data_IF_327390903288
#
_entry.id   IF_327390903288
#
_cell.length_a   1.000
_cell.length_b   1.000
_cell.length_c   1.000
_cell.angle_alpha   90.00
_cell.angle_beta   90.00
_cell.angle_gamma   90.00
#
_symmetry.space_group_name_H-M   'P 1'
#
loop_
_entity.id
_entity.type
_entity.pdbx_description
1 polymer ?
#
# COMPACT_ATOMS: atom_id res chain seq x y z
N UNK A 1 7.60 -8.25 -20.33
CA UNK A 1 6.63 -8.32 -19.15
C UNK A 1 6.22 -7.02 -19.11
N UNK A 2 4.61 -7.73 -19.01
CA UNK A 2 4.07 -6.36 -19.23
C UNK A 2 3.64 -6.71 -17.59
N UNK A 3 3.71 -4.56 -17.28
CA UNK A 3 3.61 -4.40 -15.76
C UNK A 3 2.90 -3.12 -15.68
N UNK A 4 1.54 -3.72 -14.52
CA UNK A 4 0.54 -3.09 -14.05
C UNK A 4 0.90 -2.29 -13.06
N UNK A 5 0.50 -1.06 -12.57
CA UNK A 5 0.29 -0.40 -11.82
C UNK A 5 -1.42 0.03 -11.03
N UNK A 6 -1.79 -0.12 -10.03
CA UNK A 6 -3.15 0.02 -9.95
C UNK A 6 -3.62 0.30 -8.07
N UNK A 7 -4.82 0.93 -8.14
CA UNK A 7 -4.88 1.17 -6.85
C UNK A 7 -6.78 1.32 -6.76
N UNK A 8 -7.33 1.33 -5.67
CA UNK A 8 -8.95 1.64 -5.49
C UNK A 8 -8.93 3.23 -4.78
N UNK A 9 -9.64 4.18 -5.10
CA UNK A 9 -9.66 5.11 -4.88
C UNK A 9 -11.38 5.49 -5.01
N UNK A 10 -12.15 6.78 -3.78
CA UNK A 10 -13.24 7.46 -3.87
C UNK A 10 -12.95 8.89 -4.34
N UNK A 11 -13.64 9.75 -4.36
CA UNK A 11 -13.73 11.22 -4.10
C UNK A 11 -12.41 11.80 -5.12
N UNK A 12 -12.41 11.35 -6.41
CA UNK A 12 -11.35 11.42 -7.25
C UNK A 12 -11.35 12.83 -7.51
N UNK A 13 -12.35 13.54 -7.54
CA UNK A 13 -12.36 15.02 -8.61
C UNK A 13 -11.64 15.89 -7.08
N UNK A 14 -11.57 15.79 -6.12
CA UNK A 14 -11.11 16.49 -4.72
C UNK A 14 -9.70 16.35 -4.75
N UNK A 15 -9.21 15.00 -5.36
CA UNK A 15 -7.50 14.38 -4.96
C UNK A 15 -6.97 14.17 -6.46
N UNK A 16 -7.14 15.06 -7.34
CA UNK A 16 -6.87 15.20 -8.95
C UNK A 16 -5.52 15.48 -8.77
N UNK A 17 -4.38 16.47 -8.51
CA UNK A 17 -3.51 16.36 -8.55
C UNK A 17 -2.80 15.43 -7.90
N UNK A 18 -3.56 14.91 -6.51
CA UNK A 18 -2.29 13.67 -6.61
C UNK A 18 -2.81 12.45 -7.06
N UNK A 19 -3.86 12.26 -8.03
CA UNK A 19 -3.72 10.97 -8.81
C UNK A 19 -2.99 11.32 -9.92
N UNK A 20 -2.49 12.57 -10.98
CA UNK A 20 -1.79 13.09 -11.34
C UNK A 20 -0.28 12.77 -11.22
N UNK A 21 0.18 12.79 -10.04
CA UNK A 21 1.55 12.97 -8.98
C UNK A 21 1.90 11.54 -9.95
N UNK A 22 0.72 10.53 -8.87
CA UNK A 22 0.58 8.79 -8.56
C UNK A 22 1.36 8.36 -10.11
N UNK A 23 0.17 8.48 -10.98
CA UNK A 23 0.11 8.85 -12.59
C UNK A 23 1.52 8.70 -13.15
N UNK A 24 2.15 10.00 -13.02
CA UNK A 24 3.06 10.94 -13.65
C UNK A 24 4.54 10.19 -13.43
N UNK A 25 4.54 9.95 -11.94
CA UNK A 25 5.91 9.93 -10.97
C UNK A 25 6.30 8.07 -11.84
N UNK A 26 4.92 7.24 -12.04
CA UNK A 26 5.20 5.94 -12.38
C UNK A 26 5.48 5.76 -13.90
N UNK A 27 4.70 6.85 -14.44
CA UNK A 27 5.07 6.55 -16.33
C UNK A 27 6.65 7.54 -16.34
N UNK A 28 6.59 8.27 -15.73
CA UNK A 28 8.31 8.53 -15.24
C UNK A 28 9.70 7.61 -15.85
N UNK A 29 9.40 6.56 -14.95
CA UNK A 29 10.20 5.92 -14.12
C UNK A 29 9.94 4.33 -14.75
N UNK A 30 9.30 4.12 -15.07
CA UNK A 30 8.60 2.61 -16.33
C UNK A 30 7.80 2.68 -16.93
N UNK A 31 7.53 1.57 -17.70
CA UNK A 31 6.99 1.20 -19.06
C UNK A 31 6.11 0.28 -18.69
N UNK A 32 4.55 0.84 -17.78
CA UNK A 32 3.86 -0.12 -17.70
C UNK A 32 2.28 0.36 -17.76
N UNK A 33 1.19 -0.23 -18.22
CA UNK A 33 0.06 0.75 -17.32
C UNK A 33 -0.38 1.04 -16.21
N UNK A 34 -1.57 1.70 -16.45
CA UNK A 34 -1.76 2.61 -14.92
C UNK A 34 -3.74 2.54 -15.34
N UNK A 35 -4.05 1.44 -14.08
CA UNK A 35 -5.34 1.67 -14.34
C UNK A 35 -5.76 1.84 -12.80
N UNK A 36 -6.44 2.98 -12.59
CA UNK A 36 -7.61 3.00 -11.72
C UNK A 36 -8.57 2.22 -11.40
N UNK A 37 -9.18 1.98 -9.76
CA UNK A 37 -10.62 1.27 -9.82
C UNK A 37 -11.33 2.30 -8.69
N UNK A 38 -11.83 2.93 -9.62
CA UNK A 38 -12.58 4.13 -9.29
C UNK A 38 -14.38 3.75 -8.56
N UNK A 39 -13.89 3.75 -7.02
CA UNK A 39 -14.99 3.22 -6.18
C UNK A 39 -15.89 4.37 -5.85
N UNK A 40 -17.08 4.26 -6.02
CA UNK A 40 -18.81 4.90 -6.15
C UNK A 40 -18.22 6.57 -6.42
N UNK A 41 -17.67 6.42 -7.96
CA UNK A 41 -17.17 7.07 -8.53
C UNK A 41 -18.54 8.08 -8.97
N UNK A 42 -18.46 9.34 -8.74
CA UNK A 42 -19.70 10.43 -9.22
C UNK A 42 -19.35 11.22 -10.77
N UNK A 43 -19.87 11.53 -11.37
CA UNK A 43 -20.23 11.60 -12.45
C UNK A 43 -19.13 12.92 -13.02
N UNK A 44 -18.84 13.83 -11.62
CA UNK A 44 -17.73 14.60 -11.48
C UNK A 44 -16.16 13.62 -11.66
N UNK A 45 -16.01 12.58 -11.20
CA UNK A 45 -15.25 11.56 -10.69
C UNK A 45 -14.71 11.11 -12.44
N UNK A 46 -15.64 11.40 -12.91
CA UNK A 46 -15.32 10.24 -14.44
C UNK A 46 -14.93 11.24 -15.41
N UNK A 47 -15.09 12.18 -15.37
CA UNK A 47 -14.79 13.73 -16.22
C UNK A 47 -13.73 13.84 -15.84
N UNK A 48 -13.42 13.84 -14.17
CA UNK A 48 -11.58 14.19 -13.82
C UNK A 48 -10.90 12.99 -14.31
N UNK A 49 -11.05 11.96 -14.52
CA UNK A 49 -10.36 10.61 -15.15
C UNK A 49 -10.13 10.48 -16.64
N UNK A 50 -10.97 11.24 -17.23
CA UNK A 50 -11.03 11.48 -18.95
C UNK A 50 -10.14 12.50 -19.04
N UNK A 51 -9.97 13.38 -18.00
CA UNK A 51 -9.01 14.76 -18.29
C UNK A 51 -8.22 14.10 -17.62
N UNK A 52 -7.79 13.67 -17.39
CA UNK A 52 -6.42 12.92 -16.57
C UNK A 52 -5.51 12.07 -17.68
N UNK A 53 -7.00 11.50 -17.97
CA UNK A 53 -6.29 10.45 -19.33
C UNK A 53 -5.99 9.43 -18.52
N UNK A 54 -6.44 9.07 -17.82
CA UNK A 54 -6.37 7.67 -16.78
C UNK A 54 -7.19 6.56 -17.23
N UNK A 55 -7.21 5.35 -17.62
CA UNK A 55 -7.67 3.82 -17.34
C UNK A 55 -8.56 3.67 -15.93
N UNK A 56 -9.45 3.38 -16.28
CA UNK A 56 -10.34 2.93 -14.87
C UNK A 56 -11.27 2.23 -15.08
N UNK A 57 -11.51 1.42 -13.97
CA UNK A 57 -13.00 0.57 -13.83
C UNK A 57 -13.82 1.09 -12.65
N UNK A 58 -14.94 2.00 -13.11
CA UNK A 58 -16.27 2.08 -12.14
C UNK A 58 -16.59 0.90 -11.48
N UNK A 59 -16.69 0.95 -10.14
CA UNK A 59 -17.10 -0.15 -9.12
C UNK A 59 -18.13 0.58 -8.14
N UNK A 60 -19.16 -0.10 -7.84
CA UNK A 60 -20.66 0.50 -6.81
C UNK A 60 -20.54 -0.39 -6.36
N UNK A 61 -20.69 0.04 -4.40
CA UNK A 61 -21.07 -1.22 -3.89
C UNK A 61 -21.99 -0.05 -2.82
N UNK A 62 -23.08 -0.76 -2.27
CA UNK A 62 -23.91 -0.37 -1.64
C UNK A 62 -23.53 -0.71 -0.08
N UNK A 63 -22.16 -1.11 0.07
CA UNK A 63 -21.76 -1.38 1.16
C UNK A 63 -21.37 0.13 2.31
N UNK A 64 -21.72 0.00 3.52
CA UNK A 64 -21.36 0.96 4.52
C UNK A 64 -19.97 0.64 5.14
N UNK A 65 -18.90 -0.39 4.61
CA UNK A 65 -17.61 -0.12 5.03
C UNK A 65 -17.27 0.60 4.49
N UNK A 66 -16.09 1.04 5.14
CA UNK A 66 -15.29 2.53 4.40
C UNK A 66 -14.52 1.51 3.23
N UNK A 67 -13.97 2.53 2.52
CA UNK A 67 -13.17 2.62 1.16
C UNK A 67 -12.04 1.59 1.21
N UNK A 68 -11.47 1.99 2.61
CA UNK A 68 -10.26 0.75 2.97
C UNK A 68 -10.53 -0.86 3.17
N UNK A 69 -12.16 -0.91 3.91
CA UNK A 69 -12.03 -2.54 4.35
C UNK A 69 -12.59 -2.85 2.42
N UNK A 70 -13.55 -2.20 1.75
CA UNK A 70 -14.24 -2.68 0.52
C UNK A 70 -13.01 -2.85 -0.54
N UNK A 71 -11.99 -2.10 -0.49
CA UNK A 71 -10.46 -2.42 -1.40
C UNK A 71 -10.45 -3.61 -1.72
N UNK A 72 -10.47 -4.15 -0.14
CA UNK A 72 -9.67 -5.32 -0.58
C UNK A 72 -10.14 -6.39 -1.43
N UNK A 73 -11.94 -6.47 -1.04
CA UNK A 73 -12.39 -7.28 -2.41
C UNK A 73 -12.50 -6.50 -3.92
N UNK A 74 -12.34 -5.55 -4.13
CA UNK A 74 -12.20 -5.11 -5.31
C UNK A 74 -11.12 -5.54 -6.13
N UNK A 75 -10.03 -5.29 -5.12
CA UNK A 75 -8.68 -5.34 -5.82
C UNK A 75 -8.71 -6.80 -6.42
N UNK A 76 -9.10 -7.29 -5.11
CA UNK A 76 -9.14 -9.09 -5.36
C UNK A 76 -10.05 -9.68 -6.86
N UNK A 77 -10.90 -8.97 -6.44
CA UNK A 77 -11.82 -9.09 -8.25
C UNK A 77 -11.54 -8.47 -9.87
N UNK A 78 -10.69 -7.17 -9.34
CA UNK A 78 -9.99 -6.74 -10.60
C UNK A 78 -8.59 -7.62 -10.86
N UNK A 79 -8.21 -7.93 -9.92
CA UNK A 79 -6.52 -9.12 -10.50
C UNK A 79 -7.43 -10.41 -11.06
N UNK A 80 -8.69 -10.75 -10.37
CA UNK A 80 -9.04 -12.22 -10.80
C UNK A 80 -9.18 -11.81 -12.71
N UNK A 81 -10.28 -10.77 -12.82
CA UNK A 81 -10.80 -10.48 -13.73
C UNK A 81 -10.52 -9.68 -14.86
N UNK A 82 -9.39 -8.56 -14.71
CA UNK A 82 -8.92 -7.47 -15.63
C UNK A 82 -7.09 -7.64 -15.77
N UNK A 83 -6.96 -8.32 -14.62
CA UNK A 83 -5.48 -8.55 -14.92
C UNK A 83 -4.57 -9.34 -14.86
N UNK A 84 -5.45 -10.62 -15.36
CA UNK A 84 -4.54 -11.91 -16.26
C UNK A 84 -3.66 -11.46 -17.26
N UNK A 85 -3.62 -10.69 -17.89
CA UNK A 85 -3.12 -10.51 -19.08
C UNK A 85 -1.32 -9.46 -18.62
N UNK A 86 -1.56 -9.25 -17.57
CA UNK A 86 -0.18 -8.41 -16.82
C UNK A 86 0.85 -10.04 -16.21
N UNK A 87 2.04 -9.74 -16.35
CA UNK A 87 3.02 -10.45 -15.70
C UNK A 87 3.46 -10.13 -14.78
N UNK A 88 3.33 -8.46 -14.15
CA UNK A 88 3.24 -8.52 -12.34
C UNK A 88 2.46 -6.99 -12.42
N UNK A 89 1.70 -7.46 -11.20
CA UNK A 89 1.39 -5.86 -10.73
C UNK A 89 1.88 -5.21 -9.19
N UNK A 90 1.26 -3.93 -9.46
CA UNK A 90 1.73 -3.49 -7.99
C UNK A 90 0.32 -2.29 -7.74
N UNK A 91 -0.23 -2.96 -6.66
CA UNK A 91 -0.85 -2.30 -5.85
C UNK A 91 -0.88 -1.68 -5.00
N UNK A 92 -1.36 -0.13 -4.98
CA UNK A 92 -0.76 1.10 -3.92
C UNK A 92 -1.75 1.73 -3.35
N UNK A 93 -1.58 2.43 -2.52
CA UNK A 93 -2.49 3.67 -2.17
C UNK A 93 -2.30 4.70 -3.57
N UNK A 94 -3.35 5.70 -3.20
CA UNK A 94 -3.51 6.20 -5.02
C UNK A 94 -3.07 7.92 -4.16
N UNK A 95 -3.37 8.33 -3.58
CA UNK A 95 -3.39 9.78 -3.05
C UNK A 95 -1.71 10.17 -2.29
N UNK A 96 -1.08 9.24 -1.84
CA UNK A 96 -0.24 9.33 -1.32
C UNK A 96 1.30 8.57 -1.44
N UNK A 97 1.23 8.25 -2.88
CA UNK A 97 2.20 7.26 -3.36
C UNK A 97 2.98 7.88 -4.71
N UNK A 98 4.27 7.90 -4.13
CA UNK A 98 4.95 8.55 -5.51
C UNK A 98 6.16 7.72 -5.81
N UNK A 99 6.84 7.60 -7.09
CA UNK A 99 7.92 6.70 -7.32
C UNK A 99 8.78 7.54 -7.70
N UNK A 100 10.16 7.41 -8.05
CA UNK A 100 11.47 7.70 -8.13
C UNK A 100 12.46 6.16 -8.63
N UNK A 101 12.28 5.41 -8.38
CA UNK A 101 12.46 4.10 -9.99
C UNK A 101 11.64 3.54 -10.31
N UNK A 102 12.31 2.68 -11.01
CA UNK A 102 11.29 1.47 -11.65
C UNK A 102 11.10 0.26 -10.24
N UNK A 103 9.72 0.54 -9.46
CA UNK A 103 9.45 -0.53 -8.71
C UNK A 103 9.19 -1.94 -8.84
N UNK A 104 9.44 -2.31 -10.24
CA UNK A 104 9.48 -3.65 -10.67
C UNK A 104 11.09 -4.34 -10.34
N UNK A 105 12.45 -3.47 -10.84
CA UNK A 105 13.38 -3.18 -11.27
C UNK A 105 14.43 -4.85 -9.72
N UNK A 106 13.63 -4.63 -8.25
CA UNK A 106 14.16 -5.19 -7.70
C UNK A 106 13.36 -6.39 -7.39
N UNK A 107 12.38 -7.13 -7.99
CA UNK A 107 11.47 -7.96 -7.52
C UNK A 107 11.68 -9.57 -8.30
N UNK A 108 12.27 -9.98 -7.44
CA UNK A 108 12.50 -11.51 -8.17
C UNK A 108 11.28 -12.45 -8.04
N UNK A 109 10.19 -12.60 -9.24
CA UNK A 109 9.13 -13.35 -9.49
C UNK A 109 9.32 -14.39 -10.09
N UNK A 110 10.31 -14.78 -9.95
CA UNK A 110 10.80 -16.68 -10.25
C UNK A 110 10.80 -17.23 -8.86
N UNK A 111 11.20 -16.22 -7.52
CA UNK A 111 11.43 -16.81 -6.44
C UNK A 111 10.02 -16.02 -5.40
N UNK A 112 9.60 -15.72 -5.34
CA UNK A 112 8.43 -14.92 -4.53
C UNK A 112 7.12 -14.71 -5.76
N UNK A 113 6.09 -15.07 -5.01
CA UNK A 113 4.79 -14.66 -5.15
C UNK A 113 4.10 -13.50 -5.10
N UNK A 114 4.34 -12.69 -4.03
CA UNK A 114 3.96 -11.45 -2.93
C UNK A 114 5.22 -10.98 -2.73
N UNK A 115 5.11 -9.43 -3.10
CA UNK A 115 6.06 -8.58 -2.64
C UNK A 115 5.70 -7.76 -1.24
N UNK A 116 5.94 -7.46 -0.24
CA UNK A 116 5.66 -6.14 0.61
C UNK A 116 6.70 -5.33 1.44
N UNK A 117 6.28 -4.52 1.87
CA UNK A 117 7.27 -3.59 2.73
C UNK A 117 7.01 -3.07 3.91
N UNK A 118 8.20 -3.29 4.66
CA UNK A 118 8.11 -3.49 6.45
C UNK A 118 7.62 -1.47 6.39
N UNK A 119 7.42 -1.29 7.57
CA UNK A 119 7.61 0.35 7.89
C UNK A 119 8.57 0.44 8.78
N UNK A 120 9.73 -0.82 9.37
CA UNK A 120 10.73 -0.29 9.95
C UNK A 120 10.25 -0.76 11.32
N UNK A 121 9.52 -0.54 11.84
CA UNK A 121 9.06 -0.45 13.38
C UNK A 121 8.20 -1.79 13.21
N UNK A 122 7.70 -2.47 14.97
CA UNK A 122 7.41 -3.47 15.53
C UNK A 122 5.69 -2.76 15.70
N UNK A 123 4.43 -3.49 16.09
CA UNK A 123 3.43 -3.12 16.34
C UNK A 123 3.13 -2.87 17.65
N UNK A 124 4.28 -3.37 18.73
CA UNK A 124 4.30 -2.75 20.37
C UNK A 124 5.30 -1.70 20.23
N UNK A 125 5.97 -1.20 19.34
CA UNK A 125 6.30 -0.02 19.06
C UNK A 125 5.80 1.12 18.62
N UNK A 126 4.34 1.01 17.89
CA UNK A 126 3.53 1.47 17.03
C UNK A 126 1.96 1.73 17.25
N UNK A 127 2.10 2.46 18.66
CA UNK A 127 0.59 2.72 19.34
C UNK A 127 -1.02 2.65 18.26
N UNK A 128 -1.09 2.92 17.07
CA UNK A 128 -1.90 3.00 16.40
C UNK A 128 -2.26 1.48 15.99
N UNK A 129 -1.21 1.17 15.39
CA UNK A 129 -1.20 -0.27 14.89
C UNK A 129 -1.28 -1.52 15.84
N UNK A 130 -0.88 -1.47 16.93
CA UNK A 130 -1.11 -1.99 18.25
C UNK A 130 -2.57 -1.89 18.36
N UNK A 131 -3.49 -0.86 18.54
CA UNK A 131 -4.83 -0.73 19.03
C UNK A 131 -6.00 -1.50 18.14
N UNK A 132 -5.24 -1.06 16.97
CA UNK A 132 -6.13 -1.69 15.75
C UNK A 132 -6.14 -2.92 15.96
N UNK A 133 -4.49 -3.95 15.78
CA UNK A 133 -4.95 -5.32 16.31
C UNK A 133 -5.30 -5.62 17.41
N UNK A 134 -5.28 -4.87 18.78
CA UNK A 134 -5.90 -5.55 20.25
C UNK A 134 -7.71 -5.44 19.90
N UNK A 135 -8.20 -3.94 19.22
CA UNK A 135 -9.98 -4.15 19.08
C UNK A 135 -9.97 -5.07 18.03
N UNK A 136 -9.35 -5.31 17.14
CA UNK A 136 -9.83 -5.95 15.63
C UNK A 136 -9.69 -7.78 15.66
N UNK A 137 -8.06 -8.38 16.65
CA UNK A 137 -7.66 -9.33 16.12
C UNK A 137 -7.27 -9.88 17.19
N UNK A 138 -7.64 -9.40 18.74
CA UNK A 138 -6.85 -9.97 19.61
C UNK A 138 -6.59 -11.28 19.71
N UNK A 139 -6.86 -12.24 19.11
CA UNK A 139 -6.36 -13.52 19.11
C UNK A 139 -4.93 -13.64 18.77
N UNK A 140 -4.16 -12.33 17.68
CA UNK A 140 -3.44 -12.21 17.24
C UNK A 140 -2.22 -11.42 17.81
N UNK A 141 -2.51 -10.95 18.57
CA UNK A 141 -1.77 -9.83 19.32
C UNK A 141 -0.31 -10.58 19.93
N UNK A 142 -0.23 -11.65 20.82
CA UNK A 142 0.42 -12.51 21.15
C UNK A 142 1.65 -12.73 20.11
N UNK A 143 1.00 -12.88 18.82
CA UNK A 143 1.78 -12.96 17.75
C UNK A 143 2.67 -12.48 17.22
N UNK A 144 2.11 -11.26 16.79
CA UNK A 144 2.27 -10.10 16.17
C UNK A 144 2.92 -8.65 16.91
N UNK A 145 2.95 -8.73 17.90
CA UNK A 145 3.07 -7.80 19.42
C UNK A 145 4.80 -7.23 18.77
N UNK A 146 5.89 -8.31 18.86
CA UNK A 146 6.98 -7.96 18.32
C UNK A 146 7.57 -8.06 17.12
N UNK A 147 6.57 -7.97 16.04
CA UNK A 147 6.84 -8.45 14.64
C UNK A 147 6.75 -7.16 14.02
N UNK A 148 7.88 -6.89 12.45
CA UNK A 148 7.50 -5.96 12.16
C UNK A 148 5.94 -5.73 11.76
N UNK A 149 5.71 -4.89 11.13
CA UNK A 149 4.15 -4.10 10.31
C UNK A 149 4.98 -4.12 9.06
N UNK A 150 4.20 -4.53 8.51
CA UNK A 150 4.03 -4.59 6.72
C UNK A 150 2.86 -3.85 6.75
N UNK A 151 3.23 -2.63 5.50
CA UNK A 151 2.03 -1.73 5.18
C UNK A 151 1.39 -2.08 4.13
N UNK A 152 -0.69 -2.37 3.82
CA UNK A 152 -0.59 -2.39 3.35
C UNK A 152 -0.96 -1.97 2.15
N UNK A 153 -0.82 -0.50 1.75
CA UNK A 153 -0.77 0.83 0.56
C UNK A 153 0.54 0.18 -0.41
N UNK A 154 1.40 -1.01 -0.21
CA UNK A 154 1.96 -0.93 -1.26
C UNK A 154 2.54 -2.24 -1.10
N UNK A 155 1.73 -3.43 -2.48
CA UNK A 155 2.37 -4.70 -2.39
C UNK A 155 2.39 -5.22 -4.09
N UNK A 156 3.50 -5.45 -4.16
CA UNK A 156 2.98 -6.39 -5.64
C UNK A 156 3.29 -7.84 -5.87
N UNK A 157 3.19 -8.18 -6.97
CA UNK A 157 3.09 -10.13 -6.94
C UNK A 157 2.38 -10.01 -8.75
N UNK A 158 2.35 -11.71 -9.07
CA UNK A 158 1.67 -11.92 -9.92
C UNK A 158 -0.24 -11.40 -9.68
N UNK A 159 -0.69 -11.06 -10.78
CA UNK A 159 -2.34 -11.28 -11.09
C UNK A 159 -3.42 -12.33 -10.06
N UNK A 160 -2.70 -13.54 -10.48
CA UNK A 160 -3.81 -14.49 -9.79
C UNK A 160 -3.29 -14.95 -7.92
N UNK A 161 -1.97 -14.25 -7.40
CA UNK A 161 -1.37 -14.62 -6.63
C UNK A 161 -1.91 -13.16 -5.70
N UNK A 162 -1.93 -12.41 -6.59
CA UNK A 162 -3.02 -10.78 -5.97
C UNK A 162 -3.95 -11.31 -5.63
N UNK A 163 -4.78 -11.73 -6.67
CA UNK A 163 -6.30 -11.65 -6.39
C UNK A 163 -6.75 -12.82 -5.33
N UNK A 164 -5.42 -14.10 -4.76
CA UNK A 164 -6.05 -14.41 -3.77
C UNK A 164 -5.73 -14.41 -2.52
N UNK A 165 -4.05 -13.42 -2.45
CA UNK A 165 -3.55 -12.66 -1.48
C UNK A 165 -5.15 -11.95 -1.01
N UNK A 166 -5.40 -11.15 -1.56
CA UNK A 166 -6.83 -9.76 -1.73
C UNK A 166 -7.98 -10.32 -0.90
N UNK A 167 -8.03 -12.05 -1.26
CA UNK A 167 -9.59 -12.66 -0.96
C UNK A 167 -9.20 -13.28 0.32
N UNK A 168 -7.63 -13.67 0.51
CA UNK A 168 -7.77 -14.04 2.27
C UNK A 168 -7.62 -13.23 2.93
N UNK A 169 -6.96 -11.75 2.52
CA UNK A 169 -7.17 -10.82 3.86
C UNK A 169 -8.77 -10.12 3.81
N UNK A 170 -9.29 -10.66 3.00
CA UNK A 170 -11.43 -10.38 2.90
C UNK A 170 -11.71 -11.78 4.29
N UNK A 171 -10.66 -12.87 4.15
CA UNK A 171 -11.54 -13.66 5.11
C UNK A 171 -10.56 -13.98 6.48
N UNK A 172 -9.75 -12.92 6.59
CA UNK A 172 -9.58 -12.49 7.79
C UNK A 172 -10.47 -10.93 8.61
N UNK A 173 -10.47 -10.53 7.78
CA UNK A 173 -11.62 -9.33 7.87
C UNK A 173 -12.70 -9.55 8.32
N UNK A 174 -13.31 -10.71 7.88
CA UNK A 174 -14.75 -11.64 8.45
C UNK A 174 -14.49 -11.83 9.76
N UNK A 175 -13.30 -12.10 10.18
CA UNK A 175 -13.00 -12.77 11.35
C UNK A 175 -13.04 -11.76 12.77
N UNK A 176 -13.00 -10.38 12.45
CA UNK A 176 -12.62 -9.06 12.91
C UNK A 176 -13.85 -9.51 13.83
N UNK A 177 -13.80 -8.32 15.38
CA UNK A 177 -14.65 -8.21 16.06
C UNK A 177 -14.99 -6.51 15.87
N UNK A 178 -14.96 -5.88 14.77
CA UNK A 178 -15.54 -4.78 14.12
C UNK A 178 -14.88 -3.47 15.04
N UNK A 179 -13.89 -3.05 15.71
CA UNK A 179 -13.26 -2.53 17.16
C UNK A 179 -12.98 -0.99 15.88
N UNK A 180 -12.66 -1.78 14.97
CA UNK A 180 -11.91 0.02 13.73
C UNK A 180 -12.81 -0.37 12.73
N UNK A 181 -12.20 0.95 12.11
CA UNK A 181 -13.06 1.38 10.60
C UNK A 181 -11.66 1.29 9.79
N UNK A 182 -10.65 0.91 9.97
CA UNK A 182 -9.46 0.71 9.46
C UNK A 182 -8.77 -0.64 9.56
N UNK A 183 -9.17 -2.04 9.03
CA UNK A 183 -8.28 -2.84 9.27
C UNK A 183 -7.64 -3.71 8.43
N UNK A 184 -7.65 -3.01 7.17
CA UNK A 184 -7.01 -4.08 6.25
C UNK A 184 -5.36 -4.04 6.41
N UNK A 185 -4.65 -3.26 7.03
CA UNK A 185 -3.43 -3.45 7.32
C UNK A 185 -3.02 -4.68 8.30
N UNK A 186 -3.96 -4.56 9.26
CA UNK A 186 -3.90 -5.43 10.71
C UNK A 186 -4.42 -6.76 10.10
N UNK A 187 -5.39 -7.02 9.38
CA UNK A 187 -5.86 -7.91 8.41
C UNK A 187 -4.50 -8.39 7.42
N UNK A 188 -3.76 -8.39 6.38
CA UNK A 188 -2.79 -8.47 6.24
C UNK A 188 -1.28 -8.87 7.01
N UNK A 189 -1.13 -7.88 8.18
CA UNK A 189 0.06 -8.70 9.27
C UNK A 189 -0.16 -10.00 9.75
N UNK A 190 -2.15 -10.21 10.06
CA UNK A 190 -2.76 -11.54 10.26
C UNK A 190 -2.33 -12.82 9.30
N UNK A 191 -2.57 -12.44 7.75
CA UNK A 191 -2.41 -13.22 6.88
C UNK A 191 -1.13 -13.46 7.03
N UNK A 192 -0.06 -12.32 6.81
CA UNK A 192 1.49 -12.41 7.23
C UNK A 192 2.06 -13.58 8.31
N UNK A 193 1.85 -13.73 9.55
CA UNK A 193 2.22 -14.58 10.77
C UNK A 193 1.55 -15.93 10.21
N UNK A 194 0.48 -16.19 9.67
CA UNK A 194 -0.41 -17.81 9.21
C UNK A 194 0.25 -18.37 8.00
N UNK A 195 1.26 -17.37 7.58
CA UNK A 195 1.26 -17.67 6.14
C UNK A 195 2.42 -19.33 5.76
N UNK A 196 1.40 -19.94 5.17
CA UNK A 196 2.05 -21.22 4.53
C UNK A 196 1.90 -21.35 3.27
N UNK A 197 0.94 -20.28 2.47
CA UNK A 197 0.70 -20.49 1.08
C UNK A 197 1.40 -19.59 0.26
N UNK A 198 1.86 -18.80 0.52
CA UNK A 198 2.80 -17.56 -0.09
C UNK A 198 3.86 -17.17 -0.06
N UNK A 199 5.09 -17.29 -0.92
CA UNK A 199 6.24 -17.06 -1.00
C UNK A 199 6.21 -16.24 -0.89
N UNK A 200 6.47 -14.89 0.06
CA UNK A 200 6.57 -13.22 0.60
C UNK A 200 8.49 -12.96 0.19
N UNK A 201 7.77 -11.98 -0.47
CA UNK A 201 9.46 -11.47 -0.03
C UNK A 201 9.02 -10.28 0.99
N UNK A 202 9.76 -10.07 1.71
CA UNK A 202 9.83 -9.22 3.30
C UNK A 202 10.82 -8.19 2.86
N UNK A 203 10.23 -6.98 2.11
CA UNK A 203 11.17 -5.81 2.01
C UNK A 203 11.23 -5.25 3.29
N UNK A 204 12.60 -4.95 3.49
CA UNK A 204 13.13 -3.79 4.79
C UNK A 204 13.62 -2.13 4.67
N UNK A 205 13.60 -1.84 5.55
CA UNK A 205 14.27 -0.62 4.93
C UNK A 205 15.62 -0.54 4.16
N UNK A 206 16.55 -1.59 4.43
CA UNK A 206 17.67 -1.66 3.86
C UNK A 206 17.98 -1.88 2.46
N UNK A 207 16.63 -2.70 2.02
CA UNK A 207 16.38 -2.93 0.38
C UNK A 207 16.18 -1.49 -0.23
N UNK A 208 16.14 -0.58 0.46
CA UNK A 208 15.51 0.68 -0.44
C UNK A 208 14.76 0.59 -1.49
N UNK A 209 13.07 -0.19 -1.01
CA UNK A 209 12.36 -0.44 -2.13
C UNK A 209 10.74 0.51 -1.90
N UNK A 210 10.56 0.64 -0.88
CA UNK A 210 9.74 1.27 -0.42
C UNK A 210 9.79 1.74 1.10
N UNK A 211 9.76 3.58 1.26
CA UNK A 211 9.90 4.06 2.12
C UNK A 211 8.52 4.32 2.98
N UNK A 212 8.02 4.05 4.36
CA UNK A 212 6.97 4.52 4.66
C UNK A 212 7.16 6.12 5.79
N UNK A 213 6.64 6.98 5.31
CA UNK A 213 6.92 8.29 5.68
C UNK A 213 6.45 8.34 6.78
N UNK A 214 4.90 8.12 7.02
CA UNK A 214 4.46 8.01 8.36
C UNK A 214 5.29 7.96 9.58
N UNK A 215 6.23 6.95 9.42
CA UNK A 215 6.66 5.96 10.69
C UNK A 215 8.26 6.47 10.25
N UNK A 216 8.59 6.28 8.94
CA UNK A 216 9.89 5.96 8.87
C UNK A 216 10.62 7.28 8.58
N UNK A 217 9.96 8.95 8.19
CA UNK A 217 10.05 10.20 7.92
C UNK A 217 10.88 11.07 9.27
N UNK A 218 11.42 11.78 8.80
CA UNK A 218 11.49 12.88 9.64
C UNK A 218 10.23 13.49 10.54
N UNK A 219 10.62 13.28 11.90
CA UNK A 219 9.36 12.77 12.84
C UNK A 219 9.33 13.90 13.70
N UNK A 220 8.73 15.35 13.22
CA UNK A 220 8.34 16.22 14.23
C UNK A 220 6.46 15.88 14.27
N UNK A 221 5.99 15.17 13.37
CA UNK A 221 4.59 15.30 13.35
C UNK A 221 3.78 14.06 14.18
N UNK A 222 3.92 13.03 14.44
CA UNK A 222 4.12 11.69 14.78
C UNK A 222 5.12 11.82 16.65
N UNK A 223 4.44 11.38 17.34
CA UNK A 223 4.72 11.30 18.87
C UNK A 223 6.11 10.25 18.71
N UNK A 224 7.14 10.20 18.36
CA UNK A 224 7.91 9.73 17.05
C UNK A 224 9.25 9.82 17.45
N UNK A 225 9.94 10.75 18.66
CA UNK A 225 11.44 10.54 19.19
C UNK A 225 11.39 9.12 18.95
N UNK A 226 10.20 8.45 19.61
CA UNK A 226 10.82 6.17 19.62
C UNK A 226 11.03 6.28 17.80
N UNK A 227 10.50 6.55 17.06
CA UNK A 227 10.48 5.84 16.00
C UNK A 227 11.77 5.81 14.81
N UNK A 228 12.55 7.01 14.80
CA UNK A 228 14.00 7.36 14.58
C UNK A 228 14.75 6.43 15.15
N UNK A 229 14.31 6.57 16.53
CA UNK A 229 15.56 6.01 17.19
C UNK A 229 15.77 4.27 17.30
N UNK A 230 14.58 3.58 17.11
CA UNK A 230 13.72 2.34 17.40
C UNK A 230 14.38 1.63 15.86
N UNK A 231 14.49 2.41 14.26
CA UNK A 231 14.76 2.34 13.48
C UNK A 231 16.17 2.53 13.31
N UNK A 232 17.06 3.28 13.43
CA UNK A 232 18.20 3.37 14.13
C UNK A 232 19.17 1.88 14.68
N UNK A 233 18.58 1.68 15.91
CA UNK A 233 18.89 0.42 17.15
C UNK A 233 18.55 -0.99 16.02
N UNK A 234 17.99 -0.76 15.19
CA UNK A 234 17.42 -2.12 14.82
C UNK A 234 17.69 -2.20 13.10
N UNK A 235 18.66 -0.87 12.62
CA UNK A 235 18.82 -1.17 11.20
C UNK A 235 20.31 -0.49 11.11
N UNK A 236 20.49 -0.17 11.74
CA UNK A 236 21.81 0.94 11.75
C UNK A 236 21.61 1.84 10.93
N UNK A 237 20.36 2.44 10.09
CA UNK A 237 20.65 3.57 9.34
C UNK A 237 19.56 4.54 9.57
N UNK A 238 19.84 5.94 9.16
CA UNK A 238 18.77 6.90 9.21
C UNK A 238 18.31 7.29 7.60
N UNK A 239 17.10 6.29 7.75
CA UNK A 239 16.77 6.56 6.63
C UNK A 239 16.66 8.16 5.60
N UNK A 240 16.84 7.87 4.44
CA UNK A 240 16.76 9.05 3.57
C UNK A 240 15.40 8.37 2.08
N UNK A 241 14.70 9.10 2.22
CA UNK A 241 13.56 8.92 1.16
C UNK A 241 13.62 9.22 0.26
N UNK A 242 14.84 9.65 -0.37
CA UNK A 242 15.29 10.24 -1.80
C UNK A 242 16.03 8.45 -2.31
N UNK A 243 16.72 7.81 -1.55
CA UNK A 243 17.42 6.56 -1.81
C UNK A 243 16.31 5.39 -2.19
N UNK A 244 15.06 5.43 -2.19
CA UNK A 244 13.87 4.28 -2.00
C UNK A 244 13.08 4.97 -3.62
N UNK A 245 12.83 3.45 -4.42
CA UNK A 245 12.22 3.48 -5.41
C UNK A 245 10.64 3.94 -5.49
N UNK A 246 10.04 3.60 -3.91
CA UNK A 246 8.35 4.10 -3.46
C UNK A 246 8.96 4.69 -2.65
N UNK A 247 7.91 6.12 -2.46
CA UNK A 247 7.83 6.85 -1.31
C UNK A 247 6.49 7.10 -0.85
N UNK A 248 5.79 6.17 -0.38
CA UNK A 248 4.55 6.33 0.58
C UNK A 248 4.28 6.89 1.91
N UNK A 249 3.00 7.75 1.89
CA UNK A 249 2.52 8.94 2.79
C UNK A 249 3.30 10.21 2.99
N UNK A 250 3.70 10.36 1.46
CA UNK A 250 4.75 11.70 1.79
C UNK A 250 3.89 13.46 2.30
N UNK A 251 2.56 13.30 1.43
CA UNK A 251 1.89 13.97 2.08
C UNK A 251 1.25 14.55 3.42
N UNK A 252 2.35 13.64 4.54
CA UNK A 252 2.18 13.66 5.96
C UNK A 252 2.79 14.79 6.13
N UNK A 253 4.25 14.93 5.37
CA UNK A 253 5.56 15.63 5.93
C UNK A 253 5.46 16.73 4.38
N UNK A 254 5.10 18.19 4.86
CA UNK A 254 4.61 19.30 4.03
C UNK A 254 6.03 19.32 2.93
N UNK A 255 7.26 19.28 3.31
CA UNK A 255 8.46 19.80 2.93
C UNK A 255 8.73 18.69 1.32
N UNK A 256 8.87 17.54 2.02
CA UNK A 256 8.70 15.93 1.40
C UNK A 256 7.48 16.25 0.41
N UNK A 257 6.51 16.33 0.88
CA UNK A 257 5.53 16.75 -0.40
C UNK A 257 6.09 17.50 -1.66
N UNK A 258 6.47 19.03 -1.28
CA UNK A 258 6.23 19.57 -2.16
C UNK A 258 7.74 19.41 -3.20
N UNK A 259 8.81 18.70 -2.69
CA UNK A 259 10.03 18.22 -3.18
C UNK A 259 9.24 17.27 -4.28
N UNK A 260 8.51 16.20 -3.94
CA UNK A 260 8.01 14.87 -4.93
C UNK A 260 7.15 15.69 -6.36
N UNK A 261 6.06 16.91 -5.81
CA UNK A 261 6.19 17.53 -6.81
C UNK A 261 6.67 17.53 -7.71
N UNK A 262 8.14 17.89 -7.55
CA UNK A 262 9.25 18.41 -8.69
C UNK A 262 9.74 17.28 -9.26
N UNK A 263 9.00 15.86 -8.81
CA UNK A 263 9.39 14.84 -9.64
C UNK A 263 8.49 14.56 -11.14
N UNK A 264 7.58 14.94 -11.26
CA UNK A 264 6.87 15.45 -12.73
C UNK A 264 7.07 16.20 -13.95
#
# INVERSE_FOLDING_TARGET
>A
MRKLLTGVCNNIAQYKDQIVLWKQSFENVTNGDVVLIAHNATPQDINTLEDIGIKYLSVSTHSSETVNNSRLSMASDFFRHHAKFYDICLYTDVFDVAFQRDPFAKLETDKYDIFVAGEGVTHNCEPWNMDVLQKCFPAYVNDLRNKEIYCSGVIAGKPEKLSQWFLDMVKITLTSKKGHNIEDQAAMNCLISQNEKYRVKYFNLTDNWCIHLAVAGPTQFFQGWGFKQRIKDRYNIVPDWRNYDIVHQFNRIPNIHEQIKQLI
#
